data_IF_270617446177
#
_entry.id   IF_270617446177
#
_cell.length_a   1.000
_cell.length_b   1.000
_cell.length_c   1.000
_cell.angle_alpha   90.00
_cell.angle_beta   90.00
_cell.angle_gamma   90.00
#
_symmetry.space_group_name_H-M   'P 1'
#
loop_
_entity.id
_entity.type
_entity.pdbx_description
1 polymer ?
#
# COMPACT_ATOMS: atom_id res chain seq x y z
N UNK A 1 -24.02 -15.64 -37.64
CA UNK A 1 -24.02 -15.31 -36.05
C UNK A 1 -23.88 -16.55 -35.03
N UNK A 2 -22.65 -16.66 -34.40
CA UNK A 2 -22.37 -17.47 -33.46
C UNK A 2 -22.22 -16.87 -32.30
N UNK A 3 -23.09 -17.25 -31.21
CA UNK A 3 -22.52 -16.24 -29.85
C UNK A 3 -21.75 -17.31 -28.89
N UNK A 4 -21.08 -17.04 -28.58
CA UNK A 4 -19.93 -17.21 -27.95
C UNK A 4 -20.17 -16.92 -26.45
N UNK A 5 -20.73 -17.88 -25.72
CA UNK A 5 -20.68 -17.85 -24.32
C UNK A 5 -19.49 -18.05 -23.05
N UNK A 6 -19.35 -16.86 -22.84
CA UNK A 6 -17.95 -17.25 -22.12
C UNK A 6 -18.25 -18.00 -20.81
N UNK A 7 -17.88 -19.06 -20.73
CA UNK A 7 -17.53 -19.77 -18.79
C UNK A 7 -17.15 -18.79 -18.52
N UNK A 8 -17.97 -18.00 -17.36
CA UNK A 8 -16.91 -17.75 -15.85
C UNK A 8 -17.02 -18.78 -15.10
N UNK A 9 -15.42 -19.51 -15.14
CA UNK A 9 -15.29 -20.55 -13.54
C UNK A 9 -15.18 -19.81 -12.35
N UNK A 10 -16.19 -20.01 -11.74
CA UNK A 10 -16.73 -19.99 -10.48
C UNK A 10 -15.86 -20.79 -9.53
N UNK A 11 -15.10 -20.14 -8.64
CA UNK A 11 -13.81 -20.65 -8.03
C UNK A 11 -14.99 -21.32 -6.66
N UNK A 12 -14.24 -22.75 -6.28
CA UNK A 12 -15.67 -23.39 -5.57
C UNK A 12 -15.22 -22.38 -4.34
N UNK A 13 -16.09 -21.40 -4.01
CA UNK A 13 -16.17 -20.70 -2.73
C UNK A 13 -17.02 -21.89 -1.37
N UNK A 14 -16.00 -21.66 -0.21
CA UNK A 14 -16.62 -22.50 1.06
C UNK A 14 -17.67 -22.42 1.28
N UNK A 15 -18.79 -23.48 1.63
CA UNK A 15 -20.02 -23.12 2.30
C UNK A 15 -19.63 -22.07 3.43
N UNK A 16 -20.00 -20.78 2.90
CA UNK A 16 -20.56 -20.02 4.16
C UNK A 16 -19.42 -18.33 4.12
N UNK A 17 -18.15 -18.40 3.85
CA UNK A 17 -17.47 -17.12 4.01
C UNK A 17 -17.31 -16.23 2.92
N UNK A 18 -17.27 -14.82 2.83
CA UNK A 18 -16.78 -14.38 1.72
C UNK A 18 -16.87 -13.19 1.83
N UNK A 19 -16.96 -11.70 0.94
CA UNK A 19 -16.73 -10.72 0.79
C UNK A 19 -17.86 -10.07 1.41
N UNK A 20 -19.28 -10.16 1.81
CA UNK A 20 -20.05 -9.75 2.29
C UNK A 20 -20.29 -9.93 4.04
N UNK A 21 -19.62 -11.32 4.12
CA UNK A 21 -19.31 -11.31 5.35
C UNK A 21 -18.07 -10.46 6.17
N UNK A 22 -17.38 -9.89 5.52
CA UNK A 22 -16.74 -9.03 6.06
C UNK A 22 -17.28 -7.83 5.66
N UNK A 23 -17.80 -7.70 5.17
CA UNK A 23 -18.95 -6.04 4.81
C UNK A 23 -19.26 -6.34 6.31
N UNK A 24 -20.40 -6.90 6.69
CA UNK A 24 -20.77 -7.06 7.65
C UNK A 24 -20.53 -7.18 9.37
N UNK A 25 -19.41 -7.53 9.10
CA UNK A 25 -18.38 -7.05 10.46
C UNK A 25 -17.88 -5.53 10.28
N UNK A 26 -17.70 -4.89 8.95
CA UNK A 26 -17.30 -3.85 8.60
C UNK A 26 -18.89 -3.11 8.80
N UNK A 27 -19.58 -3.08 8.46
CA UNK A 27 -21.36 -2.02 9.22
C UNK A 27 -21.38 -2.53 10.39
N UNK A 28 -21.29 -3.80 10.80
CA UNK A 28 -21.38 -3.67 12.45
C UNK A 28 -20.98 -2.56 13.25
N UNK A 29 -19.48 -2.78 13.03
CA UNK A 29 -18.38 -1.86 13.80
C UNK A 29 -18.55 -0.52 13.87
N UNK A 30 -18.98 -0.21 12.25
CA UNK A 30 -19.19 1.27 11.94
C UNK A 30 -20.58 2.31 12.94
N UNK A 31 -21.32 1.01 13.57
CA UNK A 31 -22.99 1.35 14.29
C UNK A 31 -22.25 1.63 16.15
N UNK A 32 -20.98 0.96 15.87
CA UNK A 32 -20.37 0.99 17.85
C UNK A 32 -19.34 2.28 17.64
N UNK A 33 -19.02 2.89 18.84
CA UNK A 33 -17.90 3.04 19.15
C UNK A 33 -16.64 3.10 18.72
N UNK A 34 -15.92 3.77 18.00
CA UNK A 34 -14.09 3.01 17.78
C UNK A 34 -14.06 2.29 19.48
N UNK A 35 -12.89 1.62 19.47
CA UNK A 35 -12.59 0.48 20.70
C UNK A 35 -11.17 0.71 20.06
N UNK A 36 -10.27 1.24 20.59
CA UNK A 36 -8.73 1.14 20.48
C UNK A 36 -8.43 -0.34 20.97
N UNK A 37 -7.38 -1.35 20.45
CA UNK A 37 -6.07 -2.10 20.74
C UNK A 37 -5.85 -1.86 22.28
N UNK A 38 -6.18 -2.50 23.14
CA UNK A 38 -6.13 -2.42 25.18
C UNK A 38 -5.10 -3.26 25.07
N UNK A 39 -4.89 -4.18 24.59
CA UNK A 39 -3.39 -5.28 24.72
C UNK A 39 -2.01 -4.30 24.73
N UNK A 40 -1.63 -4.73 26.15
CA UNK A 40 -0.36 -4.69 25.79
C UNK A 40 0.61 -5.11 25.57
N UNK A 41 1.51 -5.42 24.56
CA UNK A 41 3.09 -6.18 24.86
C UNK A 41 3.06 -6.35 25.98
N UNK A 42 3.79 -7.86 26.05
CA UNK A 42 4.62 -8.04 27.28
C UNK A 42 5.81 -7.66 27.48
N UNK A 43 6.47 -7.15 28.76
CA UNK A 43 6.91 -6.24 28.75
C UNK A 43 8.79 -6.35 28.01
N UNK A 44 9.27 -7.80 28.02
CA UNK A 44 9.97 -8.04 27.85
C UNK A 44 10.36 -7.87 26.19
N UNK A 45 9.20 -8.05 25.35
CA UNK A 45 8.48 -7.48 24.29
C UNK A 45 8.68 -5.94 23.61
N UNK A 46 8.18 -5.26 24.66
CA UNK A 46 8.00 -3.76 24.51
C UNK A 46 9.39 -2.79 24.74
N UNK A 47 10.42 -4.01 25.51
CA UNK A 47 11.86 -2.92 25.89
C UNK A 47 12.47 -3.61 24.31
N UNK A 48 12.19 -3.79 22.85
CA UNK A 48 13.24 -4.18 22.15
C UNK A 48 13.69 -3.18 20.87
N UNK A 49 14.90 -3.22 20.95
CA UNK A 49 15.26 -2.34 20.13
C UNK A 49 15.38 -2.62 18.36
N UNK A 50 15.67 -1.42 17.22
CA UNK A 50 15.46 -2.38 16.09
C UNK A 50 16.45 -3.47 15.66
N UNK A 51 17.37 -3.27 16.26
CA UNK A 51 18.15 -4.26 15.87
C UNK A 51 17.93 -5.94 16.69
N UNK A 52 17.24 -5.87 17.64
CA UNK A 52 16.41 -7.03 18.44
C UNK A 52 15.27 -7.61 17.93
N UNK A 53 14.49 -6.52 17.40
CA UNK A 53 13.07 -6.60 16.55
C UNK A 53 13.77 -7.86 15.31
N UNK A 54 14.34 -6.93 14.33
CA UNK A 54 15.20 -7.66 13.24
C UNK A 54 15.56 -9.05 13.23
N UNK A 55 16.12 -9.35 14.56
CA UNK A 55 16.56 -10.83 14.68
C UNK A 55 15.49 -11.49 14.93
N UNK A 56 14.55 -11.14 15.04
CA UNK A 56 13.48 -11.79 15.10
C UNK A 56 12.76 -12.22 13.94
N UNK A 57 12.72 -13.77 13.32
CA UNK A 57 12.34 -14.49 11.96
C UNK A 57 11.50 -15.28 12.20
N UNK A 58 10.40 -15.35 11.09
CA UNK A 58 9.75 -16.52 11.19
C UNK A 58 10.34 -17.67 10.29
N UNK A 59 10.15 -18.72 10.80
CA UNK A 59 10.87 -20.20 10.50
C UNK A 59 10.34 -20.46 9.24
N UNK A 60 11.16 -20.67 7.67
CA UNK A 60 10.54 -20.69 6.48
C UNK A 60 9.96 -22.20 6.37
N UNK A 61 10.39 -23.29 6.94
CA UNK A 61 9.65 -24.32 7.15
C UNK A 61 8.68 -24.74 8.05
N UNK A 62 8.06 -23.78 8.45
CA UNK A 62 6.56 -23.65 9.02
C UNK A 62 5.69 -22.63 8.41
N UNK A 63 6.04 -22.23 6.80
CA UNK A 63 5.22 -20.95 6.64
C UNK A 63 3.83 -22.02 6.31
N UNK A 64 2.71 -21.05 6.41
CA UNK A 64 1.26 -21.65 6.31
C UNK A 64 1.37 -22.06 4.74
N UNK A 65 0.90 -23.10 4.22
CA UNK A 65 0.64 -23.73 2.65
C UNK A 65 1.74 -24.50 2.21
N UNK A 66 2.96 -24.53 3.13
CA UNK A 66 4.43 -25.13 2.61
C UNK A 66 4.42 -26.28 2.62
N UNK A 67 4.04 -26.70 3.51
CA UNK A 67 3.25 -28.95 3.78
C UNK A 67 2.54 -29.53 2.78
N UNK A 68 1.63 -28.30 2.06
CA UNK A 68 0.61 -28.77 1.22
C UNK A 68 1.22 -28.43 -0.25
N UNK A 69 2.50 -28.10 -0.44
CA UNK A 69 3.03 -27.73 -1.68
C UNK A 69 1.80 -26.51 -2.68
N UNK A 70 1.70 -25.61 -1.87
CA UNK A 70 1.01 -25.38 -3.45
C UNK A 70 1.34 -23.60 -3.34
N UNK A 71 1.56 -22.92 -4.61
CA UNK A 71 1.81 -22.06 -5.09
C UNK A 71 2.49 -21.02 -4.34
N UNK A 72 1.57 -20.74 -3.46
CA UNK A 72 1.57 -19.66 -2.17
C UNK A 72 1.78 -20.02 -0.84
N UNK A 73 2.81 -19.03 -0.71
CA UNK A 73 3.17 -19.72 1.52
C UNK A 73 2.90 -18.65 1.98
N UNK A 74 2.45 -18.17 3.18
CA UNK A 74 2.15 -17.28 4.18
C UNK A 74 2.90 -17.27 5.23
N UNK A 75 3.64 -16.19 5.76
CA UNK A 75 4.72 -16.02 6.85
C UNK A 75 4.71 -15.26 7.56
N UNK A 76 4.29 -14.83 9.04
CA UNK A 76 3.50 -14.22 9.84
C UNK A 76 5.01 -12.91 10.46
N UNK A 77 4.63 -11.66 10.46
CA UNK A 77 5.60 -11.05 11.23
C UNK A 77 5.19 -11.01 12.64
N UNK A 78 6.02 -11.08 13.57
CA UNK A 78 6.44 -11.10 15.16
C UNK A 78 5.85 -9.31 15.45
N UNK A 79 5.54 -9.06 16.96
CA UNK A 79 5.10 -7.67 17.51
C UNK A 79 6.45 -6.97 17.79
N UNK A 80 6.60 -6.27 17.96
CA UNK A 80 7.86 -5.24 18.49
C UNK A 80 7.89 -3.88 18.33
N UNK A 81 8.74 -3.35 18.75
CA UNK A 81 9.15 -1.63 18.26
C UNK A 81 8.21 -0.68 17.43
N UNK A 82 7.94 -0.83 16.71
CA UNK A 82 6.82 -0.22 15.97
C UNK A 82 5.71 -1.03 15.71
N UNK A 83 5.19 -2.17 15.44
CA UNK A 83 3.94 -2.88 15.04
C UNK A 83 3.72 -3.74 16.67
N UNK A 84 3.24 -3.26 17.45
CA UNK A 84 2.39 -3.06 18.84
C UNK A 84 1.26 -3.78 19.14
N UNK A 85 0.28 -3.47 17.72
CA UNK A 85 -0.92 -3.81 17.95
C UNK A 85 -0.82 -5.18 17.11
N UNK A 86 -1.82 -6.12 17.36
CA UNK A 86 -2.03 -7.25 16.56
C UNK A 86 -2.74 -7.01 15.17
N UNK A 87 -2.64 -7.77 14.27
CA UNK A 87 -3.33 -8.16 13.40
C UNK A 87 -4.20 -9.55 13.66
N UNK A 88 -5.37 -10.26 13.89
CA UNK A 88 -5.97 -11.32 13.73
C UNK A 88 -5.45 -11.60 12.23
N UNK A 89 -5.19 -13.45 12.29
CA UNK A 89 -5.10 -14.15 11.08
C UNK A 89 -6.12 -15.34 10.71
N UNK A 90 -6.87 -15.34 9.89
CA UNK A 90 -7.58 -16.58 9.60
C UNK A 90 -7.04 -17.02 8.36
N UNK A 91 -7.48 -18.58 8.35
CA UNK A 91 -7.53 -19.41 6.87
C UNK A 91 -8.91 -19.51 6.62
N UNK A 92 -9.56 -19.45 5.54
CA UNK A 92 -10.92 -19.90 4.76
C UNK A 92 -10.11 -21.14 3.96
N UNK A 93 -11.15 -22.14 4.10
CA UNK A 93 -10.98 -23.44 3.78
C UNK A 93 -11.99 -23.74 2.87
N UNK A 94 -11.98 -24.67 2.30
CA UNK A 94 -13.45 -26.13 1.71
C UNK A 94 -14.29 -26.05 3.29
N UNK A 95 -13.94 -26.60 4.13
CA UNK A 95 -14.37 -26.97 5.75
C UNK A 95 -15.04 -25.39 6.31
N UNK A 96 -14.61 -24.15 5.91
CA UNK A 96 -14.54 -23.13 6.68
C UNK A 96 -13.52 -21.90 7.28
N UNK A 97 -14.07 -21.88 8.03
CA UNK A 97 -13.02 -20.06 8.68
C UNK A 97 -12.41 -21.33 9.70
N UNK A 98 -10.81 -20.92 10.08
CA UNK A 98 -9.94 -21.33 10.95
C UNK A 98 -9.05 -20.19 11.58
N UNK A 99 -9.00 -19.54 12.54
CA UNK A 99 -8.47 -19.01 13.66
C UNK A 99 -6.37 -19.56 13.09
N UNK A 100 -5.58 -18.68 12.81
CA UNK A 100 -4.26 -18.92 12.73
C UNK A 100 -3.66 -18.33 14.16
N UNK A 101 -3.22 -19.48 14.77
CA UNK A 101 -2.83 -18.83 16.69
C UNK A 101 -1.79 -18.53 16.64
N UNK A 102 -0.95 -17.47 16.98
CA UNK A 102 0.61 -17.20 17.06
C UNK A 102 1.02 -18.60 18.24
N UNK A 103 1.97 -18.58 17.35
CA UNK A 103 2.83 -20.04 18.20
C UNK A 103 4.58 -19.06 18.19
N UNK A 104 5.04 -19.54 19.63
CA UNK A 104 6.49 -18.89 19.73
C UNK A 104 7.31 -19.97 18.87
N UNK A 105 7.14 -21.39 18.64
CA UNK A 105 7.84 -22.34 18.03
C UNK A 105 7.81 -21.97 16.47
N UNK A 106 7.26 -21.24 15.95
CA UNK A 106 7.07 -20.55 14.51
C UNK A 106 8.44 -19.42 14.34
N UNK A 107 8.62 -18.91 15.38
CA UNK A 107 9.86 -17.78 15.07
C UNK A 107 11.12 -18.50 15.57
N UNK A 108 12.33 -17.72 15.03
CA UNK A 108 13.43 -17.81 15.49
C UNK A 108 13.70 -16.35 16.23
N UNK A 109 13.63 -16.40 17.23
CA UNK A 109 14.12 -14.98 18.36
C UNK A 109 15.83 -14.65 17.91
N UNK A 110 16.64 -15.28 17.33
CA UNK A 110 17.89 -15.27 17.38
C UNK A 110 18.76 -14.71 18.69
N UNK A 111 19.52 -13.98 19.08
CA UNK A 111 19.91 -13.84 19.65
C UNK A 111 19.29 -12.86 21.23
N UNK A 112 17.91 -12.64 21.12
CA UNK A 112 17.06 -12.04 21.71
C UNK A 112 17.01 -13.10 22.98
N UNK A 113 16.80 -12.56 24.14
CA UNK A 113 16.38 -13.20 25.66
C UNK A 113 15.32 -13.12 26.07
N UNK A 114 14.16 -13.40 25.19
CA UNK A 114 13.22 -13.47 25.59
C UNK A 114 12.41 -14.79 26.42
N UNK A 115 11.29 -14.15 26.89
CA UNK A 115 10.40 -15.64 27.74
C UNK A 115 9.30 -15.51 27.42
N UNK A 116 9.01 -16.25 26.23
CA UNK A 116 7.83 -16.66 25.14
C UNK A 116 7.17 -17.71 25.74
N UNK A 117 6.83 -18.58 26.84
CA UNK A 117 6.20 -19.50 27.39
C UNK A 117 4.77 -18.49 28.33
N UNK A 118 4.98 -17.17 28.27
CA UNK A 118 4.09 -16.73 29.33
C UNK A 118 3.28 -16.06 28.28
N UNK A 119 3.22 -15.76 27.01
CA UNK A 119 2.46 -14.38 26.25
C UNK A 119 1.42 -15.10 26.10
N UNK A 120 0.83 -16.55 25.70
CA UNK A 120 -0.33 -17.49 25.07
C UNK A 120 -0.31 -16.82 22.81
N UNK A 121 -1.43 -16.02 22.75
CA UNK A 121 -1.75 -16.20 21.45
C UNK A 121 -1.90 -14.52 21.46
N UNK A 122 -0.57 -14.11 21.45
CA UNK A 122 -0.09 -12.85 20.54
C UNK A 122 -0.70 -12.04 19.69
N UNK A 123 -1.10 -12.60 18.58
CA UNK A 123 -1.65 -12.76 17.42
C UNK A 123 -0.19 -11.87 16.63
N UNK A 124 -0.44 -11.00 15.27
CA UNK A 124 0.53 -10.96 14.63
C UNK A 124 1.03 -9.87 14.49
N UNK A 125 2.46 -9.00 13.83
CA UNK A 125 2.09 -7.85 13.40
C UNK A 125 1.59 -7.54 11.99
N UNK A 126 1.33 -8.56 11.00
CA UNK A 126 1.21 -8.57 9.63
C UNK A 126 1.31 -9.99 9.13
N UNK A 127 1.87 -9.82 7.73
CA UNK A 127 1.71 -10.97 7.34
C UNK A 127 2.82 -10.80 5.79
N UNK A 128 3.46 -12.19 5.32
CA UNK A 128 3.48 -11.72 3.92
C UNK A 128 3.71 -12.95 3.27
N UNK A 129 3.07 -12.81 1.48
CA UNK A 129 2.75 -13.81 0.90
C UNK A 129 3.79 -14.44 0.09
N UNK A 130 4.14 -15.37 0.08
CA UNK A 130 5.17 -15.91 -1.10
C UNK A 130 5.09 -16.58 -2.20
N UNK A 131 5.64 -16.61 -3.58
CA UNK A 131 4.87 -17.21 -4.68
C UNK A 131 6.72 -17.14 -5.56
N UNK A 132 6.55 -18.52 -6.76
CA UNK A 132 7.54 -18.36 -7.69
C UNK A 132 7.81 -17.22 -8.66
N UNK A 133 8.15 -15.62 -7.93
CA UNK A 133 8.11 -14.54 -8.58
C UNK A 133 9.33 -14.47 -10.09
N UNK A 134 10.49 -14.80 -9.40
CA UNK A 134 11.39 -14.65 -10.19
C UNK A 134 12.23 -15.76 -10.75
N UNK A 135 11.47 -17.21 -9.73
CA UNK A 135 12.18 -18.58 -10.34
C UNK A 135 11.37 -19.70 -10.17
N UNK A 136 11.39 -20.82 -10.51
CA UNK A 136 10.55 -21.97 -10.05
C UNK A 136 11.30 -22.72 -8.94
N UNK A 137 12.45 -22.23 -8.36
CA UNK A 137 13.66 -22.61 -7.91
C UNK A 137 12.88 -22.42 -5.86
N UNK A 138 12.65 -21.23 -5.64
CA UNK A 138 12.55 -20.41 -4.95
C UNK A 138 11.27 -19.49 -4.82
N UNK A 139 11.02 -19.13 -3.83
CA UNK A 139 9.56 -18.86 -3.99
C UNK A 139 9.64 -17.04 -2.84
N UNK A 140 10.21 -16.27 -3.73
CA UNK A 140 10.37 -14.32 -3.59
C UNK A 140 9.17 -14.09 -2.65
N UNK A 141 9.68 -12.94 -1.60
CA UNK A 141 8.25 -12.05 -1.19
C UNK A 141 7.83 -11.77 -2.56
N UNK A 142 6.16 -11.61 -2.00
CA UNK A 142 5.17 -11.31 -3.15
C UNK A 142 4.87 -9.71 -2.63
N UNK A 143 4.08 -9.95 -1.59
CA UNK A 143 3.26 -8.76 -1.23
C UNK A 143 3.48 -9.07 0.32
N UNK A 144 3.66 -8.09 1.15
CA UNK A 144 3.13 -7.56 2.23
C UNK A 144 2.50 -6.76 3.00
N UNK A 145 1.84 -7.09 4.09
CA UNK A 145 0.82 -6.24 4.92
C UNK A 145 1.21 -5.78 6.05
N UNK A 146 1.92 -4.43 6.75
CA UNK A 146 2.01 -4.64 7.75
C UNK A 146 1.79 -2.90 8.21
N UNK A 147 1.31 -2.59 9.35
CA UNK A 147 1.55 -1.44 9.76
C UNK A 147 0.29 -0.74 9.34
N UNK A 148 -0.34 -0.12 10.12
CA UNK A 148 -1.60 0.45 9.83
C UNK A 148 -2.42 0.02 8.65
N UNK A 149 -2.85 0.61 7.96
CA UNK A 149 -3.59 -0.43 6.43
C UNK A 149 -3.06 -0.85 5.29
N UNK A 150 -1.50 -0.16 5.45
CA UNK A 150 -0.13 -0.53 4.51
C UNK A 150 0.14 -1.87 3.68
N UNK A 151 0.22 -2.12 2.64
CA UNK A 151 0.91 -3.03 1.88
C UNK A 151 1.57 -2.42 0.41
N UNK A 152 2.18 -3.58 0.54
CA UNK A 152 3.18 -3.12 -0.63
C UNK A 152 3.24 -4.26 -1.58
N UNK A 153 3.64 -4.51 -2.79
CA UNK A 153 3.48 -5.98 -3.84
C UNK A 153 4.81 -5.56 -4.71
N UNK A 154 5.42 -6.63 -4.88
CA UNK A 154 6.48 -7.02 -6.37
C UNK A 154 6.17 -7.95 -7.04
N UNK A 155 6.24 -7.13 -8.77
CA UNK A 155 6.76 -7.25 -10.00
C UNK A 155 7.90 -8.36 -10.03
N UNK A 156 8.09 -9.19 -11.54
CA UNK A 156 9.51 -9.86 -11.23
C UNK A 156 10.66 -8.99 -11.39
N UNK A 157 11.63 -9.22 -10.77
CA UNK A 157 13.01 -8.26 -10.37
C UNK A 157 13.04 -7.18 -9.60
N UNK A 158 11.53 -6.79 -8.69
CA UNK A 158 11.94 -5.86 -8.46
C UNK A 158 12.35 -5.63 -7.03
N UNK A 159 12.21 -4.65 -6.53
CA UNK A 159 12.71 -4.19 -5.18
C UNK A 159 11.82 -3.61 -4.32
N UNK A 160 11.40 -3.76 -3.08
CA UNK A 160 10.46 -2.54 -2.40
C UNK A 160 10.49 -1.24 -2.48
N UNK A 161 9.76 -0.41 -2.98
CA UNK A 161 9.50 1.23 -2.46
C UNK A 161 8.50 1.74 -2.24
N UNK A 162 7.66 2.26 -2.81
CA UNK A 162 6.57 2.33 -2.85
C UNK A 162 5.38 1.97 -2.10
N UNK A 163 4.62 1.95 -1.08
CA UNK A 163 3.32 1.17 -0.39
C UNK A 163 1.97 1.94 -1.18
N UNK A 164 0.90 0.85 -1.23
CA UNK A 164 -0.04 1.68 -1.44
C UNK A 164 -0.73 1.04 0.48
N UNK A 165 -2.20 1.85 0.62
CA UNK A 165 -2.77 1.70 2.50
C UNK A 165 -4.20 1.73 1.42
N UNK A 166 -4.95 0.76 2.79
CA UNK A 166 -6.61 0.69 2.36
C UNK A 166 -7.24 1.90 2.40
N UNK A 167 -7.11 3.05 3.58
CA UNK A 167 -7.39 4.08 3.54
C UNK A 167 -6.48 5.16 4.40
N UNK A 168 -6.88 6.22 3.44
CA UNK A 168 -6.43 7.29 4.38
C UNK A 168 -7.34 8.39 4.60
N UNK A 169 -7.05 9.05 6.15
CA UNK A 169 -8.53 10.53 6.49
C UNK A 169 -7.54 11.57 6.82
N UNK A 170 -7.89 12.59 6.35
CA UNK A 170 -7.53 13.74 6.95
C UNK A 170 -5.90 13.93 6.36
N UNK A 171 -5.15 12.95 5.77
CA UNK A 171 -3.74 13.17 5.44
C UNK A 171 -3.38 14.94 5.65
N UNK A 172 -4.46 15.62 4.65
CA UNK A 172 -4.31 17.22 4.69
C UNK A 172 -5.64 17.91 5.10
N UNK A 173 -6.07 19.17 5.88
CA UNK A 173 -7.03 19.84 5.90
C UNK A 173 -7.82 19.03 7.40
N UNK A 174 -7.17 17.97 8.01
CA UNK A 174 -8.00 18.06 9.48
C UNK A 174 -6.94 18.39 10.44
N UNK A 175 -7.65 17.72 12.15
CA UNK A 175 -6.94 18.15 12.50
C UNK A 175 -5.56 17.77 13.18
N UNK A 176 -5.14 16.48 11.95
CA UNK A 176 -3.89 15.98 11.56
C UNK A 176 -4.39 14.68 11.28
N UNK A 177 -3.52 13.38 10.29
CA UNK A 177 -3.86 12.29 9.76
C UNK A 177 -4.23 11.20 10.93
N UNK A 178 -5.87 10.60 10.66
CA UNK A 178 -5.61 9.55 11.04
C UNK A 178 -5.93 8.10 10.42
N UNK A 179 -4.39 7.10 10.63
CA UNK A 179 -4.29 6.12 10.20
C UNK A 179 -5.48 4.92 10.26
N UNK A 180 -6.04 4.63 9.44
CA UNK A 180 -6.92 3.36 9.77
C UNK A 180 -6.07 2.16 9.31
N UNK A 181 -6.23 0.91 10.46
CA UNK A 181 -5.73 -0.54 10.30
C UNK A 181 -6.45 -1.27 10.02
N UNK A 182 -5.81 -2.12 9.43
CA UNK A 182 -6.20 -3.14 8.94
C UNK A 182 -6.16 -4.16 10.36
N UNK A 183 -7.13 -4.70 11.19
CA UNK A 183 -7.31 -5.54 12.07
C UNK A 183 -7.39 -7.01 12.15
N UNK A 184 -8.22 -7.44 10.75
CA UNK A 184 -8.13 -8.79 10.88
C UNK A 184 -8.28 -9.42 9.32
N UNK A 185 -7.57 -10.25 9.24
CA UNK A 185 -7.26 -10.88 7.62
C UNK A 185 -8.17 -12.31 7.60
N UNK A 186 -8.04 -12.65 6.44
CA UNK A 186 -8.34 -14.21 5.90
C UNK A 186 -8.13 -14.19 5.04
N UNK A 187 -6.65 -15.15 4.65
CA UNK A 187 -6.32 -15.61 3.77
C UNK A 187 -6.99 -17.05 3.08
N UNK A 188 -7.21 -16.67 2.08
CA UNK A 188 -8.08 -17.74 1.16
C UNK A 188 -6.85 -18.88 0.86
N UNK A 189 -6.99 -20.27 1.17
CA UNK A 189 -6.15 -21.45 0.75
C UNK A 189 -6.43 -21.68 -0.76
N UNK A 190 -5.63 -21.25 -1.38
CA UNK A 190 -5.35 -21.34 -2.80
C UNK A 190 -5.55 -22.68 -3.23
N UNK A 191 -6.19 -23.22 -4.84
CA UNK A 191 -6.03 -24.19 -5.53
C UNK A 191 -4.38 -24.61 -5.59
N UNK A 192 -4.08 -25.73 -5.83
CA UNK A 192 -2.79 -25.95 -6.14
C UNK A 192 -1.99 -25.22 -7.41
N UNK A 193 -3.10 -25.24 -8.44
CA UNK A 193 -3.20 -24.81 -9.80
C UNK A 193 -3.72 -23.10 -9.86
N UNK A 194 -3.55 -22.57 -8.51
CA UNK A 194 -4.30 -21.04 -8.60
C UNK A 194 -3.12 -20.14 -8.97
N UNK A 195 -2.94 -19.58 -10.01
CA UNK A 195 -2.47 -18.09 -10.48
C UNK A 195 -2.22 -17.22 -10.13
N UNK A 196 -3.79 -17.03 -8.78
CA UNK A 196 -4.08 -15.46 -8.40
C UNK A 196 -4.47 -15.94 -6.27
N UNK A 197 -4.02 -15.54 -5.24
CA UNK A 197 -3.98 -15.70 -3.92
C UNK A 197 -5.46 -14.77 -3.51
N UNK A 198 -6.31 -14.95 -2.90
CA UNK A 198 -7.42 -13.79 -2.26
C UNK A 198 -6.89 -13.79 -1.23
N UNK A 199 -7.30 -12.64 -0.08
CA UNK A 199 -6.98 -11.97 1.12
C UNK A 199 -8.03 -11.69 0.97
N UNK A 200 -8.96 -11.62 2.49
CA UNK A 200 -9.85 -10.43 2.62
C UNK A 200 -9.73 -9.64 3.93
N UNK A 201 -9.86 -8.09 4.24
CA UNK A 201 -9.42 -7.54 5.45
C UNK A 201 -10.43 -6.57 5.79
N UNK A 202 -10.43 -6.89 6.95
CA UNK A 202 -11.15 -6.07 7.70
C UNK A 202 -10.58 -4.34 8.27
N UNK A 203 -10.80 -3.59 7.80
CA UNK A 203 -10.34 -2.44 8.38
C UNK A 203 -10.91 -1.54 9.32
N UNK A 204 -10.11 -1.02 10.46
CA UNK A 204 -11.43 0.01 11.39
C UNK A 204 -10.36 1.00 12.05
N UNK A 205 -10.97 2.26 12.63
CA UNK A 205 -10.66 3.31 12.72
C UNK A 205 -11.40 4.19 13.41
N UNK A 206 -10.80 5.09 14.04
CA UNK A 206 -12.07 6.26 14.72
C UNK A 206 -12.94 6.88 14.12
N UNK A 207 -12.92 6.97 13.15
CA UNK A 207 -14.00 7.74 11.74
C UNK A 207 -14.51 6.59 10.71
N UNK A 208 -13.65 5.61 11.00
CA UNK A 208 -14.34 4.71 9.54
C UNK A 208 -14.29 3.23 9.90
N UNK A 209 -14.52 2.70 8.98
CA UNK A 209 -14.51 0.91 8.91
C UNK A 209 -14.47 0.81 7.47
N UNK A 210 -13.67 -0.52 6.88
CA UNK A 210 -13.97 -0.87 5.77
C UNK A 210 -13.89 -2.66 5.32
N UNK A 211 -14.30 -3.13 4.82
CA UNK A 211 -14.44 -4.69 4.43
C UNK A 211 -13.16 -4.15 2.92
N UNK A 212 -12.23 -5.16 2.78
CA UNK A 212 -11.83 -5.14 1.45
C UNK A 212 -11.34 -7.11 1.18
N UNK A 213 -11.44 -7.03 -0.48
CA UNK A 213 -10.90 -8.06 -0.41
C UNK A 213 -9.82 -7.43 -1.95
N UNK A 214 -8.57 -8.15 -1.49
CA UNK A 214 -7.24 -8.36 -2.66
C UNK A 214 -7.17 -9.86 -3.26
N UNK A 215 -7.81 -9.78 -4.65
CA UNK A 215 -7.28 -10.62 -5.26
C UNK A 215 -5.58 -10.52 -6.36
N UNK A 216 -4.79 -11.18 -5.59
CA UNK A 216 -3.38 -11.13 -6.05
C UNK A 216 -2.87 -11.77 -6.86
N UNK A 217 -2.50 -11.37 -8.31
CA UNK A 217 -1.83 -12.00 -8.81
C UNK A 217 -0.35 -11.61 -9.75
N UNK A 218 0.43 -12.82 -9.25
CA UNK A 218 1.97 -12.51 -8.98
C UNK A 218 2.58 -12.47 -10.74
N UNK A 219 3.37 -11.53 -11.47
CA UNK A 219 3.73 -11.45 -12.84
C UNK A 219 4.77 -10.72 -13.34
N UNK A 220 5.15 -9.98 -14.27
CA UNK A 220 6.11 -9.50 -14.84
C UNK A 220 6.04 -7.73 -14.09
N UNK A 221 4.72 -7.48 -14.23
CA UNK A 221 3.83 -6.74 -13.17
C UNK A 221 2.93 -7.29 -12.24
N UNK A 222 3.09 -7.06 -11.24
CA UNK A 222 2.29 -7.95 -9.85
C UNK A 222 0.92 -6.94 -10.18
N UNK A 223 -0.38 -7.54 -10.32
CA UNK A 223 -1.79 -7.05 -10.19
C UNK A 223 -2.60 -7.55 -8.78
N UNK A 224 -3.00 -5.90 -8.29
CA UNK A 224 -4.11 -6.50 -7.23
C UNK A 224 -5.19 -5.99 -7.38
N UNK A 225 -6.18 -6.77 -7.71
CA UNK A 225 -7.76 -6.32 -7.83
C UNK A 225 -8.31 -5.80 -6.60
N UNK A 226 -8.70 -4.96 -5.87
CA UNK A 226 -8.77 -4.87 -4.81
C UNK A 226 -10.69 -3.93 -5.35
N UNK A 227 -11.53 -4.83 -3.78
CA UNK A 227 -12.96 -4.39 -4.14
C UNK A 227 -13.04 -3.81 -2.41
N UNK A 228 -13.34 -2.86 -2.09
CA UNK A 228 -13.71 -2.06 -0.70
C UNK A 228 -14.77 -1.50 -0.75
N UNK A 229 -15.60 -2.15 0.98
CA UNK A 229 -16.47 -0.88 0.88
C UNK A 229 -16.28 -0.14 2.19
N UNK A 230 -16.69 0.53 2.41
CA UNK A 230 -16.11 1.77 3.22
C UNK A 230 -17.28 2.37 4.17
N UNK A 231 -17.41 2.40 5.43
CA UNK A 231 -18.59 3.00 6.31
C UNK A 231 -17.96 4.00 7.10
N UNK A 232 -18.66 5.22 6.86
CA UNK A 232 -18.27 6.45 8.30
C UNK A 232 -18.97 5.92 9.06
N UNK A 233 -18.48 6.33 10.19
CA UNK A 233 -18.87 6.02 12.00
C UNK A 233 -20.08 6.51 12.23
N UNK A 234 -20.77 6.30 12.44
CA UNK A 234 -22.18 6.96 13.24
C UNK A 234 -22.28 8.10 14.45
N UNK A 235 -20.87 8.21 15.11
CA UNK A 235 -20.25 8.31 16.53
C UNK A 235 -20.67 10.15 16.99
N UNK A 236 -21.83 10.38 17.51
CA UNK A 236 -21.80 11.57 17.97
C UNK A 236 -20.75 11.96 18.71
N UNK A 237 -19.87 13.13 18.37
CA UNK A 237 -18.92 13.59 18.83
C UNK A 237 -17.31 13.36 18.29
N UNK A 238 -17.40 12.78 17.23
CA UNK A 238 -16.34 12.97 15.98
C UNK A 238 -16.43 14.10 15.30
N UNK A 239 -15.17 14.72 14.97
CA UNK A 239 -15.23 15.68 13.66
C UNK A 239 -15.61 15.12 12.68
N UNK A 240 -15.88 15.91 11.27
CA UNK A 240 -16.31 15.74 10.57
C UNK A 240 -14.91 15.18 9.11
N UNK A 241 -14.79 13.82 8.58
CA UNK A 241 -13.95 13.70 7.90
C UNK A 241 -14.07 14.75 6.53
N UNK A 242 -12.55 15.81 7.01
CA UNK A 242 -12.37 16.72 5.98
C UNK A 242 -11.84 16.22 4.25
N UNK A 243 -10.91 15.03 4.62
CA UNK A 243 -10.32 14.39 3.55
C UNK A 243 -10.55 12.66 3.31
N UNK A 244 -11.46 12.39 2.90
CA UNK A 244 -11.18 10.51 2.50
C UNK A 244 -10.15 10.19 1.31
N UNK A 245 -9.11 9.93 1.69
CA UNK A 245 -8.38 9.53 0.60
C UNK A 245 -8.46 7.41 0.17
N UNK A 246 -8.66 7.48 -1.08
CA UNK A 246 -9.04 6.27 -1.47
C UNK A 246 -8.19 5.68 -2.55
N UNK A 247 -7.77 4.44 -2.60
CA UNK A 247 -6.86 3.93 -3.12
C UNK A 247 -5.43 4.74 -3.05
N UNK A 248 -4.88 5.06 -1.77
CA UNK A 248 -4.06 5.82 -1.56
C UNK A 248 -2.37 4.61 -2.08
N UNK A 249 -1.61 5.84 -2.42
CA UNK A 249 -0.16 5.63 -2.33
C UNK A 249 0.80 6.32 -1.57
N UNK A 250 1.35 5.70 -1.49
CA UNK A 250 2.83 6.32 -0.21
C UNK A 250 4.06 6.25 -0.95
N UNK A 251 5.03 7.09 -1.17
CA UNK A 251 6.23 7.15 -1.98
C UNK A 251 6.96 8.01 -1.23
N UNK A 252 8.64 7.81 -1.26
CA UNK A 252 10.15 9.36 -1.02
C UNK A 252 9.93 9.76 -2.58
N UNK A 253 10.44 10.72 -2.11
CA UNK A 253 11.25 11.68 -3.02
C UNK A 253 12.09 12.62 -2.39
N UNK A 254 13.41 12.14 -2.19
CA UNK A 254 14.37 12.93 -1.77
C UNK A 254 14.79 14.26 -2.56
N UNK A 255 15.23 13.66 -3.95
CA UNK A 255 15.96 14.64 -4.58
C UNK A 255 16.08 13.64 -6.12
N UNK A 256 16.66 14.72 -7.05
CA UNK A 256 16.34 13.87 -8.64
C UNK A 256 16.75 15.32 -9.58
N UNK A 257 16.88 14.72 -10.65
CA UNK A 257 17.20 16.22 -11.87
C UNK A 257 16.30 17.38 -11.88
N UNK A 258 14.88 17.26 -11.21
CA UNK A 258 14.59 18.42 -11.34
C UNK A 258 14.59 19.27 -10.14
N UNK A 259 15.48 18.30 -8.85
CA UNK A 259 16.10 19.08 -7.58
C UNK A 259 16.75 18.25 -7.26
N UNK A 260 18.23 18.96 -7.59
CA UNK A 260 19.45 18.00 -7.71
C UNK A 260 20.01 18.44 -6.28
N UNK A 261 20.74 17.55 -5.89
CA UNK A 261 21.47 18.03 -4.30
C UNK A 261 22.80 17.80 -4.40
N UNK A 262 24.17 18.39 -4.87
CA UNK A 262 25.24 18.55 -4.66
C UNK A 262 26.10 17.80 -4.03
N UNK A 263 25.86 17.80 -2.68
CA UNK A 263 26.51 17.33 -1.94
C UNK A 263 26.72 15.46 -1.78
N UNK A 264 25.56 15.08 -2.64
CA UNK A 264 25.74 13.48 -2.45
C UNK A 264 26.00 13.02 -3.92
N UNK A 265 26.69 11.54 -3.49
CA UNK A 265 26.98 11.47 -5.22
C UNK A 265 26.21 10.86 -5.62
N UNK A 266 25.03 9.99 -5.18
CA UNK A 266 24.23 9.74 -5.93
C UNK A 266 23.22 10.68 -7.07
N UNK A 267 23.24 10.64 -8.38
CA UNK A 267 22.36 11.65 -9.22
C UNK A 267 21.04 11.56 -8.21
N UNK A 268 20.29 10.92 -7.80
CA UNK A 268 18.92 10.62 -7.70
C UNK A 268 19.05 9.58 -6.61
N UNK A 269 18.10 10.66 -5.76
CA UNK A 269 17.43 9.49 -4.91
C UNK A 269 15.59 9.44 -4.51
N UNK A 270 15.09 8.87 -5.17
CA UNK A 270 13.48 8.50 -4.99
C UNK A 270 13.16 6.83 -4.89
N UNK A 271 11.96 6.88 -4.78
CA UNK A 271 10.93 5.42 -5.38
C UNK A 271 9.88 6.15 -6.32
N UNK A 272 10.07 7.07 -6.50
CA UNK A 272 8.91 7.75 -7.57
C UNK A 272 9.55 9.01 -8.31
N UNK A 273 9.19 9.38 -9.46
CA UNK A 273 9.85 10.84 -9.86
C UNK A 273 8.36 11.40 -10.16
N UNK A 274 7.45 10.97 -10.21
CA UNK A 274 6.18 11.65 -10.43
C UNK A 274 4.50 11.08 -10.39
N UNK A 275 3.84 11.94 -9.99
CA UNK A 275 2.15 11.37 -10.31
C UNK A 275 2.01 11.91 -11.37
N UNK A 276 1.36 10.36 -12.08
CA UNK A 276 1.05 10.73 -13.82
C UNK A 276 -0.50 10.54 -13.45
N UNK A 277 -1.56 11.16 -14.12
CA UNK A 277 -2.89 11.13 -13.89
C UNK A 277 -3.32 10.87 -15.63
N UNK A 278 -4.33 9.92 -15.57
CA UNK A 278 -5.59 9.94 -16.80
C UNK A 278 -6.53 10.43 -16.44
N UNK A 279 -7.34 11.91 -16.70
CA UNK A 279 -8.67 11.88 -16.45
C UNK A 279 -9.50 11.60 -16.90
N UNK A 280 -11.00 11.62 -16.42
CA UNK A 280 -12.21 11.13 -16.86
C UNK A 280 -12.33 11.96 -18.64
N UNK A 281 -11.73 12.79 -18.89
CA UNK A 281 -12.24 13.66 -19.60
C UNK A 281 -11.01 13.49 -20.71
N UNK A 282 -10.19 12.42 -20.82
CA UNK A 282 -9.26 11.83 -21.50
C UNK A 282 -7.67 12.58 -21.58
N UNK A 283 -7.32 13.61 -20.68
CA UNK A 283 -6.24 14.48 -20.83
C UNK A 283 -5.09 13.53 -19.56
N UNK A 284 -4.22 13.13 -20.39
CA UNK A 284 -2.89 13.02 -19.21
C UNK A 284 -2.14 13.52 -18.69
N UNK A 285 -1.75 13.75 -17.34
CA UNK A 285 -1.42 15.05 -16.53
C UNK A 285 -0.04 14.07 -16.36
N UNK A 286 1.27 14.65 -15.90
CA UNK A 286 2.77 14.34 -15.33
C UNK A 286 2.75 15.77 -14.27
N UNK A 287 3.13 15.24 -13.15
CA UNK A 287 3.69 16.34 -12.06
C UNK A 287 4.60 15.83 -11.70
N UNK A 288 6.06 15.75 -11.77
CA UNK A 288 7.31 15.46 -11.62
C UNK A 288 7.15 15.86 -9.76
N UNK A 289 7.44 15.21 -8.99
CA UNK A 289 7.70 14.81 -7.85
C UNK A 289 9.02 15.84 -7.08
N UNK A 290 8.31 16.81 -5.39
CA UNK A 290 9.54 17.60 -5.04
C UNK A 290 9.66 17.26 -3.68
N UNK A 291 10.65 17.99 -3.05
CA UNK A 291 10.73 17.35 -1.75
C UNK A 291 10.96 19.47 -1.03
N UNK A 292 9.48 19.68 -1.07
CA UNK A 292 9.17 21.04 -0.86
C UNK A 292 9.53 21.30 0.73
N UNK A 293 9.40 22.60 1.06
CA UNK A 293 9.88 23.20 2.35
C UNK A 293 9.01 23.53 3.26
N UNK A 294 7.94 23.32 2.85
CA UNK A 294 6.26 22.91 3.72
C UNK A 294 5.39 22.48 2.70
N UNK A 295 4.88 21.88 3.45
CA UNK A 295 3.52 21.17 2.68
C UNK A 295 2.84 21.37 1.23
N UNK A 296 3.12 20.95 0.67
CA UNK A 296 2.50 21.17 -1.07
C UNK A 296 1.43 20.09 -1.09
N UNK A 297 0.18 20.87 -1.54
CA UNK A 297 -1.06 20.05 -1.75
C UNK A 297 -1.13 20.56 -3.11
N UNK A 298 -1.64 19.52 -4.27
CA UNK A 298 -1.68 19.71 -5.64
C UNK A 298 -2.96 18.67 -5.69
N UNK A 299 -4.24 19.63 -6.41
CA UNK A 299 -5.72 18.79 -6.53
C UNK A 299 -5.50 18.59 -7.77
N UNK A 300 -5.71 17.57 -8.35
CA UNK A 300 -6.80 17.12 -9.97
C UNK A 300 -8.36 16.91 -10.65
N UNK A 301 -8.89 17.84 -10.08
CA UNK A 301 -10.31 17.63 -10.02
C UNK A 301 -10.83 17.62 -11.34
N UNK A 302 -11.80 16.03 -11.55
CA UNK A 302 -12.37 15.27 -13.16
C UNK A 302 -13.62 14.71 -12.43
N UNK A 303 -14.15 13.74 -13.28
CA UNK A 303 -15.32 12.89 -13.44
C UNK A 303 -15.01 11.37 -13.77
N UNK A 304 -15.20 10.39 -13.04
CA UNK A 304 -14.43 8.96 -13.51
C UNK A 304 -13.15 9.38 -13.85
N UNK A 305 -12.03 9.24 -13.12
CA UNK A 305 -10.87 9.32 -13.81
C UNK A 305 -10.23 7.58 -14.16
N UNK A 306 -9.42 7.43 -15.37
CA UNK A 306 -9.17 6.37 -15.98
C UNK A 306 -8.33 5.95 -15.01
N UNK A 307 -7.81 6.49 -14.12
CA UNK A 307 -6.52 6.15 -13.42
C UNK A 307 -5.26 6.93 -12.94
N UNK A 308 -4.32 6.29 -11.98
CA UNK A 308 -3.27 7.58 -11.17
C UNK A 308 -2.74 6.84 -10.68
N UNK A 309 -1.22 6.86 -10.14
CA UNK A 309 -0.57 6.27 -10.12
C UNK A 309 1.11 7.25 -9.58
N UNK A 310 1.59 6.74 -8.97
CA UNK A 310 3.49 7.17 -8.29
C UNK A 310 4.13 6.21 -9.04
N UNK A 311 4.71 6.85 -10.49
CA UNK A 311 5.87 6.70 -11.04
C UNK A 311 7.03 6.57 -11.09
N UNK A 312 7.85 6.08 -11.44
CA UNK A 312 9.30 6.25 -11.70
C UNK A 312 9.83 5.54 -12.72
N UNK A 313 9.88 6.77 -13.74
CA UNK A 313 10.04 6.45 -14.96
C UNK A 313 11.85 6.10 -15.61
N UNK A 314 12.58 6.69 -14.36
CA UNK A 314 13.91 6.27 -14.51
C UNK A 314 14.09 5.07 -13.82
N UNK A 315 15.06 4.50 -14.78
CA UNK A 315 15.44 2.81 -14.34
C UNK A 315 16.61 2.69 -14.44
N UNK A 316 17.30 3.50 -14.78
CA UNK A 316 19.29 3.29 -15.44
C UNK A 316 19.61 3.19 -14.45
N UNK A 317 20.14 2.19 -13.97
CA UNK A 317 21.55 1.90 -12.78
C UNK A 317 21.97 3.60 -12.49
N UNK A 318 22.64 4.01 -13.67
CA UNK A 318 23.07 5.52 -13.92
C UNK A 318 22.45 6.62 -13.09
N UNK A 319 20.74 6.61 -12.83
CA UNK A 319 20.41 7.84 -12.37
C UNK A 319 20.67 7.84 -10.66
N UNK A 320 21.11 6.54 -9.68
CA UNK A 320 20.91 6.42 -8.77
C UNK A 320 22.19 6.01 -8.23
N UNK A 321 23.04 4.94 -8.86
CA UNK A 321 24.50 4.64 -7.93
C UNK A 321 24.25 3.75 -7.08
N UNK A 322 23.31 3.93 -6.25
CA UNK A 322 23.48 3.16 -4.79
C UNK A 322 23.33 1.57 -5.05
N UNK A 323 24.16 1.13 -4.80
CA UNK A 323 24.22 -1.04 -4.54
C UNK A 323 23.55 -1.55 -3.63
N UNK A 324 23.06 -0.59 -2.54
CA UNK A 324 22.47 -0.68 -1.38
C UNK A 324 20.62 -1.14 -1.58
N UNK A 325 20.46 0.68 -1.74
CA UNK A 325 18.81 0.59 -1.88
C UNK A 325 17.95 0.69 -3.24
N UNK A 326 18.94 0.34 -4.13
CA UNK A 326 18.97 -0.42 -5.89
C UNK A 326 17.45 0.60 -6.42
N UNK A 327 17.13 1.51 -6.41
CA UNK A 327 15.86 3.01 -6.51
C UNK A 327 16.01 2.07 -7.86
N UNK A 328 16.25 1.86 -8.81
CA UNK A 328 16.31 1.74 -10.21
C UNK A 328 15.16 0.25 -10.57
N UNK A 329 15.30 -0.22 -9.61
CA UNK A 329 14.64 -1.28 -9.47
C UNK A 329 13.23 -1.60 -8.20
N UNK A 330 12.93 -0.19 -7.66
CA UNK A 330 11.66 0.19 -7.38
C UNK A 330 10.54 0.34 -7.96
N UNK A 331 9.10 -0.43 -7.27
CA UNK A 331 8.38 -0.43 -8.50
C UNK A 331 7.30 0.61 -9.06
N UNK A 332 6.74 1.30 -9.92
CA UNK A 332 5.78 1.71 -10.14
C UNK A 332 4.58 1.47 -9.61
N UNK A 333 3.41 2.26 -9.17
CA UNK A 333 1.56 1.88 -8.80
C UNK A 333 0.97 2.55 -9.96
N UNK A 334 0.05 1.77 -10.18
CA UNK A 334 -1.08 2.70 -11.12
C UNK A 334 -2.21 2.03 -10.87
N UNK A 335 -3.31 3.08 -10.30
CA UNK A 335 -4.90 2.38 -10.03
C UNK A 335 -5.63 2.45 -11.07
N UNK A 336 -6.19 2.03 -11.41
CA UNK A 336 -7.22 1.85 -12.93
C UNK A 336 -8.38 1.42 -11.97
N UNK A 337 -9.61 2.52 -11.77
CA UNK A 337 -10.73 2.08 -11.47
C UNK A 337 -11.15 0.94 -12.24
N UNK A 338 -12.29 0.47 -11.67
CA UNK A 338 -13.23 -0.72 -12.51
C UNK A 338 -14.64 -0.16 -12.52
N UNK A 339 -14.79 0.70 -11.55
CA UNK A 339 -16.31 1.19 -12.09
C UNK A 339 -15.89 2.79 -12.03
N UNK A 340 -17.33 3.84 -12.55
CA UNK A 340 -17.33 4.83 -12.32
C UNK A 340 -17.39 5.11 -11.25
N UNK A 341 -16.22 6.41 -10.42
CA UNK A 341 -15.66 6.71 -9.12
C UNK A 341 -16.70 7.86 -8.82
N UNK A 342 -17.55 8.55 -10.02
CA UNK A 342 -18.18 9.93 -9.59
C UNK A 342 -17.43 11.69 -10.14
N UNK A 343 -18.05 12.33 -9.21
CA UNK A 343 -17.21 13.32 -9.52
C UNK A 343 -15.80 13.84 -8.29
N UNK A 344 -14.85 14.41 -8.39
CA UNK A 344 -13.64 14.33 -7.43
C UNK A 344 -12.47 14.87 -8.35
N UNK A 345 -11.20 14.45 -6.68
CA UNK A 345 -9.99 15.17 -7.13
C UNK A 345 -8.79 13.43 -6.82
N UNK A 346 -7.80 14.20 -8.04
CA UNK A 346 -6.35 13.04 -7.52
C UNK A 346 -6.12 14.38 -6.82
N UNK A 347 -5.36 13.92 -5.25
CA UNK A 347 -4.72 14.70 -4.67
C UNK A 347 -3.17 14.32 -4.36
N UNK A 348 -2.22 15.15 -4.62
CA UNK A 348 -1.05 15.05 -4.19
C UNK A 348 -0.63 15.99 -3.00
N UNK A 349 -0.41 14.92 -2.26
CA UNK A 349 0.44 15.65 -0.76
C UNK A 349 2.00 15.48 -0.55
N UNK A 350 2.64 16.29 -0.90
CA UNK A 350 4.18 16.16 -0.99
C UNK A 350 4.66 17.09 0.89
N UNK A 351 5.74 16.75 1.32
CA UNK A 351 5.99 16.77 2.62
C UNK A 351 7.30 17.13 2.76
N UNK A 352 8.07 18.06 3.48
CA UNK A 352 9.22 17.85 3.96
C UNK A 352 9.85 16.75 3.98
N UNK A 353 11.14 16.15 3.88
CA UNK A 353 11.45 15.30 4.01
C UNK A 353 13.59 15.48 4.30
N UNK A 354 13.93 15.23 5.47
CA UNK A 354 15.59 15.57 5.85
C UNK A 354 16.35 14.63 5.57
N UNK A 355 15.38 13.26 5.21
CA UNK A 355 16.52 12.22 4.36
C UNK A 355 15.72 11.29 3.60
N UNK A 356 16.12 10.07 3.43
CA UNK A 356 15.19 8.92 2.55
C UNK A 356 14.36 7.91 3.38
N UNK A 357 14.93 8.12 4.44
CA UNK A 357 14.62 7.08 5.53
C UNK A 357 12.60 7.03 5.67
N UNK A 358 12.11 8.26 5.29
CA UNK A 358 10.80 8.80 5.46
C UNK A 358 10.10 8.69 4.24
N UNK A 359 8.77 8.43 3.95
CA UNK A 359 7.90 8.79 2.84
C UNK A 359 7.34 9.77 3.12
N UNK A 360 7.33 10.67 2.41
CA UNK A 360 7.07 12.24 1.87
C UNK A 360 6.05 12.48 1.00
N UNK A 361 5.44 11.37 -0.11
CA UNK A 361 4.85 11.47 -0.80
C UNK A 361 3.34 10.95 -0.72
N UNK A 362 2.24 11.33 -1.03
CA UNK A 362 0.63 10.53 -1.04
C UNK A 362 0.27 11.15 -2.01
N UNK A 363 -0.73 10.12 -2.52
CA UNK A 363 -1.37 10.46 -3.45
C UNK A 363 -2.46 9.61 -3.59
N UNK A 364 -4.12 10.02 -4.29
CA UNK A 364 -4.92 9.45 -3.52
C UNK A 364 -5.69 10.48 -4.44
N UNK A 365 -7.54 9.32 -4.66
CA UNK A 365 -8.58 9.84 -4.73
C UNK A 365 -9.48 10.21 -3.95
N UNK A 366 -10.16 11.73 -3.43
CA UNK A 366 -10.72 12.19 -2.48
C UNK A 366 -12.63 12.41 -3.55
N UNK A 367 -13.16 11.28 -3.24
CA UNK A 367 -14.93 11.76 -3.62
C UNK A 367 -15.35 13.03 -3.14
N UNK A 368 -16.12 14.20 -4.03
CA UNK A 368 -16.43 14.53 -3.86
C UNK A 368 -17.80 15.11 -3.20
N UNK A 369 -18.22 13.63 -3.01
CA UNK A 369 -19.26 13.62 -1.72
C UNK A 369 -19.18 12.68 -0.49
N UNK A 370 -19.41 12.94 0.38
CA UNK A 370 -19.25 11.98 1.26
C UNK A 370 -20.77 11.31 1.74
N UNK A 371 -20.88 10.24 2.10
CA UNK A 371 -22.03 9.04 2.42
C UNK A 371 -22.49 10.19 3.47
N UNK A 372 -23.89 9.62 3.72
CA UNK A 372 -24.50 9.67 4.88
C UNK A 372 -23.72 8.48 6.01
N UNK A 373 -23.66 8.82 7.27
CA UNK A 373 -23.18 8.03 8.07
C UNK A 373 -23.51 6.54 7.82
N UNK A 374 -23.27 5.02 7.47
CA UNK A 374 -23.83 4.24 7.61
C UNK A 374 -24.02 3.81 6.54
N UNK A 375 -23.89 4.17 5.32
CA UNK A 375 -24.31 4.21 3.46
C UNK A 375 -22.83 3.98 3.19
N UNK A 376 -22.43 2.68 2.50
CA UNK A 376 -21.60 2.13 2.19
C UNK A 376 -21.11 3.26 0.59
N UNK A 377 -19.61 3.47 0.83
CA UNK A 377 -19.03 3.87 -0.46
C UNK A 377 -18.09 2.41 -0.79
N UNK A 378 -18.44 2.55 -2.36
CA UNK A 378 -18.23 1.14 -2.53
C UNK A 378 -17.49 1.63 -3.60
N UNK A 379 -16.23 0.97 -3.72
CA UNK A 379 -14.68 1.04 -4.05
C UNK A 379 -13.96 0.02 -5.16
N UNK A 380 -14.16 -0.44 -6.40
CA UNK A 380 -13.09 -1.59 -7.44
C UNK A 380 -12.39 -1.10 -8.08
N UNK A 381 -11.18 -1.46 -7.93
CA UNK A 381 -10.08 -0.87 -8.98
C UNK A 381 -8.88 -2.20 -8.93
N UNK A 382 -7.84 -1.88 -9.62
CA UNK A 382 -7.00 -2.50 -10.22
C UNK A 382 -5.68 -1.93 -9.88
N UNK A 383 -4.89 -2.23 -9.27
CA UNK A 383 -3.47 -2.02 -8.60
C UNK A 383 -2.17 -2.39 -9.31
N UNK A 384 -1.51 -1.92 -9.98
CA UNK A 384 -0.45 -2.76 -11.03
C UNK A 384 0.80 -2.15 -10.43
N UNK A 385 1.50 -3.10 -10.09
CA UNK A 385 3.22 -3.18 -9.33
C UNK A 385 4.31 -2.80 -10.51
N UNK A 386 4.61 -2.05 -11.26
CA UNK A 386 4.67 -2.25 -12.64
C UNK A 386 6.28 -1.70 -12.68
N UNK A 387 7.13 -2.45 -13.64
CA UNK A 387 8.83 -2.35 -13.51
C UNK A 387 9.55 -1.61 -14.87
N UNK A 388 9.63 -2.44 -16.25
CA UNK A 388 10.25 -1.50 -17.23
C UNK A 388 9.04 -1.79 -18.00
N UNK A 389 8.26 -2.49 -17.74
CA UNK A 389 6.64 -2.22 -18.51
C UNK A 389 5.96 -1.13 -18.24
N UNK A 390 5.40 -0.09 -17.64
CA UNK A 390 4.72 0.80 -16.96
C UNK A 390 3.70 1.22 -17.95
N UNK A 391 2.23 1.38 -17.33
CA UNK A 391 1.49 2.40 -17.82
C UNK A 391 1.99 3.71 -18.58
N UNK A 392 1.52 4.10 -20.04
CA UNK A 392 1.68 5.17 -20.21
C UNK A 392 0.65 6.02 -21.29
N UNK A 393 0.90 7.03 -21.30
CA UNK A 393 -0.26 7.71 -22.04
C UNK A 393 0.10 7.68 -23.81
N UNK A 394 -0.89 7.11 -23.99
CA UNK A 394 -0.99 6.74 -25.60
C UNK A 394 -0.56 7.90 -26.75
N UNK A 395 0.01 8.91 -26.43
CA UNK A 395 0.87 9.63 -27.40
C UNK A 395 2.70 9.89 -26.33
N UNK A 396 2.81 10.76 -26.96
CA UNK A 396 4.05 11.52 -26.10
C UNK A 396 4.08 11.53 -24.51
N UNK A 397 5.47 11.08 -24.15
CA UNK A 397 5.38 11.35 -21.89
C UNK A 397 6.50 12.15 -21.94
N UNK A 398 6.57 12.39 -20.28
CA UNK A 398 7.83 13.47 -20.46
C UNK A 398 8.94 12.45 -20.13
N UNK A 399 9.93 11.92 -20.44
CA UNK A 399 11.10 11.00 -19.50
C UNK A 399 11.87 11.53 -18.81
N UNK A 400 11.93 12.84 -18.66
CA UNK A 400 12.64 13.52 -17.35
C UNK A 400 12.52 14.76 -16.89
N UNK A 401 12.64 15.23 -16.29
CA UNK A 401 12.58 17.02 -16.01
C UNK A 401 13.52 17.36 -15.37
N UNK A 402 14.69 18.44 -16.11
CA UNK A 402 15.46 18.69 -15.79
C UNK A 402 15.57 20.29 -14.98
N UNK A 403 16.24 20.39 -13.51
CA UNK A 403 16.40 22.51 -13.13
C UNK A 403 17.95 22.48 -13.53
N UNK A 404 18.10 23.60 -14.59
CA UNK A 404 19.30 23.84 -14.63
C UNK A 404 18.46 25.66 -14.34
N UNK A 405 20.23 26.26 -14.28
CA UNK A 405 20.61 27.65 -14.45
C UNK A 405 20.44 28.10 -16.11
N UNK A 406 19.50 29.01 -16.48
CA UNK A 406 20.43 29.52 -18.03
C UNK A 406 20.79 30.50 -17.86
N UNK A 407 21.62 31.30 -18.89
CA UNK A 407 22.25 32.91 -18.90
C UNK A 407 21.12 33.70 -18.65
N UNK A 408 20.92 33.86 -18.10
CA UNK A 408 20.59 35.77 -17.43
C UNK A 408 21.19 36.53 -17.24
N UNK A 409 21.17 37.82 -17.54
CA UNK A 409 21.38 39.24 -16.86
C UNK A 409 20.98 39.77 -15.62
N UNK A 410 20.07 39.10 -15.11
CA UNK A 410 19.74 39.24 -13.96
C UNK A 410 21.07 39.02 -12.74
N UNK A 411 20.97 39.58 -11.55
CA UNK A 411 21.55 39.31 -10.75
C UNK A 411 21.56 38.35 -10.19
N UNK A 412 22.33 37.25 -9.18
CA UNK A 412 21.94 36.37 -8.05
C UNK A 412 20.74 36.75 -6.84
N UNK A 413 20.50 37.54 -6.80
CA UNK A 413 19.41 38.02 -5.82
C UNK A 413 18.10 38.18 -6.59
N UNK A 414 18.01 38.73 -7.73
CA UNK A 414 16.74 38.93 -8.94
C UNK A 414 16.02 37.42 -9.19
N UNK A 415 17.35 36.48 -9.41
CA UNK A 415 17.34 34.74 -9.89
C UNK A 415 16.35 34.41 -8.88
N UNK A 416 16.72 35.01 -7.74
CA UNK A 416 16.21 33.81 -6.15
C UNK A 416 14.61 34.07 -6.21
N UNK A 417 13.87 35.47 -6.61
CA UNK A 417 12.84 36.23 -6.63
C UNK A 417 12.01 35.67 -7.59
N UNK A 418 12.45 35.04 -9.15
CA UNK A 418 11.59 34.25 -9.81
C UNK A 418 11.28 33.01 -9.66
N UNK A 419 9.95 33.31 -9.85
CA UNK A 419 8.76 31.50 -9.70
C UNK A 419 9.63 31.31 -10.40
N UNK A 420 10.06 29.93 -10.24
CA UNK A 420 10.69 28.68 -11.28
C UNK A 420 9.32 27.69 -11.57
N UNK A 421 9.08 27.30 -12.16
CA UNK A 421 8.39 26.27 -12.68
C UNK A 421 9.58 25.03 -12.97
N UNK A 422 9.04 24.00 -12.48
CA UNK A 422 9.32 22.67 -12.65
C UNK A 422 8.12 21.49 -12.82
#
# INVERSE_FOLDING_TARGET
MALATALMAGGAHAQGFDFESVTRLARDRASQPYRPVSDKLPADLAQLNYDQVRDIRWRPDRALWRADKLPYEAMFFHLGLYQKEPVLINEVTPQGVRHIPYSRADFDYGKNQLRPEAWGDLGFAGFRLHNHLNSSAYKDELVVFQGASYFRALGKGQQYGLSARGLAIDTVGGRGEEFPRFTEFWLVRPDPLSTQVTVYALLDSPRATGAYRFDIQPGAQTTTTVRSRIFVRAASGNPSIATLGVAPLTSMFFFGENQPRKEDFRPEVHDSDGLMVATGEGEWLWRPLQNPRQTLVTSFATRNPKGFGLMQRDRQWSSYEDVEARYERRPSAWVRPLHDWGAGRVELVQLNTPDETHDNVVAYWVPAQMPAPGQPLEFAYELSWQGDEQQRPPSAWATQSRRGMGYTKLSAQELRQQVQYV
#
